data_IF_816312624014
#
_entry.id   IF_816312624014
#
_cell.length_a   1.000
_cell.length_b   1.000
_cell.length_c   1.000
_cell.angle_alpha   90.00
_cell.angle_beta   90.00
_cell.angle_gamma   90.00
#
_symmetry.space_group_name_H-M   'P 1'
#
loop_
_entity.id
_entity.type
_entity.pdbx_description
1 polymer ?
#
# COMPACT_ATOMS: atom_id res chain seq x y z
N UNK A 1 -12.45 -12.94 7.81
CA UNK A 1 -10.99 -11.70 8.38
C UNK A 1 -10.73 -11.34 6.69
N UNK A 2 -10.73 -10.29 6.53
CA UNK A 2 -10.43 -9.60 5.36
C UNK A 2 -9.01 -9.95 5.23
N UNK A 3 -8.15 -10.05 3.92
CA UNK A 3 -7.15 -10.16 3.35
C UNK A 3 -6.68 -8.96 3.20
N UNK A 4 -5.23 -8.93 3.01
CA UNK A 4 -4.93 -7.53 2.32
C UNK A 4 -5.23 -7.14 0.66
N UNK A 5 -5.34 -7.96 0.44
CA UNK A 5 -5.87 -7.96 -1.35
C UNK A 5 -7.54 -7.01 -1.07
N UNK A 6 -8.44 -7.63 -0.16
CA UNK A 6 -10.06 -7.04 0.05
C UNK A 6 -9.42 -6.00 0.48
N UNK A 7 -8.71 -5.61 1.63
CA UNK A 7 -8.10 -4.22 1.90
C UNK A 7 -7.48 -3.16 1.04
N UNK A 8 -6.76 -3.46 0.21
CA UNK A 8 -6.40 -2.94 -1.31
C UNK A 8 -7.32 -2.27 -1.98
N UNK A 9 -8.09 -3.37 -2.29
CA UNK A 9 -9.02 -2.96 -3.56
C UNK A 9 -10.27 -1.77 -2.33
N UNK A 10 -10.66 -1.92 -1.57
CA UNK A 10 -11.29 -0.99 -0.85
C UNK A 10 -10.33 0.53 -0.98
N UNK A 11 -9.62 0.28 -0.82
CA UNK A 11 -8.41 2.11 -0.29
C UNK A 11 -7.98 2.02 -2.01
N UNK A 12 -8.25 1.46 -2.99
CA UNK A 12 -8.17 1.91 -4.25
C UNK A 12 -9.22 2.55 -4.88
N UNK A 13 -10.32 1.97 -4.50
CA UNK A 13 -11.48 2.97 -4.88
C UNK A 13 -12.02 4.24 -4.07
N UNK A 14 -11.42 4.15 -2.73
CA UNK A 14 -11.27 5.50 -2.23
C UNK A 14 -10.46 6.40 -2.76
N UNK A 15 -9.59 6.06 -2.98
CA UNK A 15 -8.43 6.70 -4.24
C UNK A 15 -9.29 7.46 -5.36
N UNK A 16 -9.37 6.70 -6.00
CA UNK A 16 -10.09 6.65 -6.92
C UNK A 16 -11.41 7.48 -6.82
N UNK A 17 -12.30 7.71 -6.15
CA UNK A 17 -13.55 9.02 -5.87
C UNK A 17 -14.11 9.06 -7.22
N UNK A 18 -14.19 9.96 -7.90
CA UNK A 18 -15.13 10.29 -8.40
C UNK A 18 -14.75 10.02 -9.92
N UNK A 19 -13.52 9.71 -10.06
CA UNK A 19 -12.42 9.15 -11.34
C UNK A 19 -13.41 8.25 -12.07
N UNK A 20 -12.68 8.03 -13.23
CA UNK A 20 -13.27 6.47 -13.73
C UNK A 20 -12.37 5.60 -13.38
N UNK A 21 -12.75 4.42 -13.99
CA UNK A 21 -11.59 3.47 -13.81
C UNK A 21 -10.56 3.48 -15.12
N UNK A 22 -10.83 3.76 -15.86
CA UNK A 22 -9.65 4.11 -17.20
C UNK A 22 -8.90 5.11 -16.56
N UNK A 23 -9.62 6.51 -16.24
CA UNK A 23 -8.72 7.38 -15.94
C UNK A 23 -8.20 7.61 -14.83
N UNK A 24 -8.56 6.56 -13.34
CA UNK A 24 -7.28 6.24 -12.61
C UNK A 24 -6.37 5.39 -13.26
N UNK A 25 -6.73 4.26 -13.99
CA UNK A 25 -5.92 3.42 -14.67
C UNK A 25 -4.72 4.28 -15.41
N UNK A 26 -4.63 4.82 -15.94
CA UNK A 26 -4.17 6.10 -16.44
C UNK A 26 -3.07 6.34 -15.94
N UNK A 27 -3.57 7.40 -15.11
CA UNK A 27 -3.02 8.09 -13.66
C UNK A 27 -1.81 7.50 -13.28
N UNK A 28 -2.34 5.91 -12.83
CA UNK A 28 -1.28 5.10 -12.15
C UNK A 28 -0.73 3.70 -13.05
N UNK A 29 -0.60 4.61 -14.21
CA UNK A 29 0.15 3.95 -15.33
C UNK A 29 -0.10 2.35 -15.61
N UNK A 30 -1.24 1.97 -15.46
CA UNK A 30 -1.11 0.67 -15.62
C UNK A 30 -2.55 0.12 -16.49
N UNK A 31 -3.06 -1.08 -16.96
CA UNK A 31 -4.35 -1.10 -17.87
C UNK A 31 -5.32 -1.14 -16.67
N UNK A 32 -6.61 -0.42 -17.70
CA UNK A 32 -7.65 -0.51 -16.67
C UNK A 32 -7.95 -2.10 -16.48
N UNK A 33 -8.12 -3.02 -17.67
CA UNK A 33 -8.41 -4.28 -16.97
C UNK A 33 -7.75 -5.03 -16.08
N UNK A 34 -6.02 -4.55 -15.73
CA UNK A 34 -5.51 -4.90 -14.90
C UNK A 34 -5.86 -4.10 -13.30
N UNK A 35 -6.49 -2.96 -13.51
CA UNK A 35 -6.92 -2.10 -12.22
C UNK A 35 -8.33 -2.72 -12.11
N UNK A 36 -8.62 -2.81 -12.85
CA UNK A 36 -10.24 -3.34 -12.56
C UNK A 36 -10.04 -4.92 -11.62
N UNK A 37 -9.38 -5.56 -12.13
CA UNK A 37 -8.75 -6.69 -11.14
C UNK A 37 -8.49 -6.66 -9.27
N UNK A 38 -7.36 -5.44 -10.09
CA UNK A 38 -7.10 -4.87 -8.02
C UNK A 38 -8.42 -4.74 -7.35
N UNK A 39 -9.16 -3.61 -7.94
CA UNK A 39 -10.96 -3.06 -7.40
C UNK A 39 -11.52 -4.35 -6.83
N UNK A 40 -11.56 -5.41 -7.99
CA UNK A 40 -12.33 -6.34 -7.52
C UNK A 40 -11.91 -7.39 -6.52
N UNK A 41 -10.51 -6.97 -6.05
CA UNK A 41 -9.88 -8.15 -5.24
C UNK A 41 -9.35 -9.40 -5.72
N UNK A 42 -9.31 -9.75 -7.37
CA UNK A 42 -9.23 -10.59 -7.57
C UNK A 42 -7.05 -10.87 -8.02
N UNK A 43 -7.00 -9.68 -7.75
CA UNK A 43 -5.52 -9.32 -8.15
C UNK A 43 -4.56 -9.10 -7.29
N UNK A 44 -3.56 -9.66 -6.83
CA UNK A 44 -2.86 -8.52 -5.75
C UNK A 44 -1.28 -8.01 -7.08
N UNK A 45 -1.13 -6.76 -6.38
CA UNK A 45 -0.20 -6.35 -7.15
C UNK A 45 1.01 -6.58 -6.53
N UNK A 46 2.38 -6.17 -7.92
CA UNK A 46 3.11 -6.91 -7.51
C UNK A 46 4.25 -5.86 -6.43
N UNK A 47 5.37 -6.53 -6.11
CA UNK A 47 6.06 -5.06 -5.41
C UNK A 47 6.48 -4.01 -6.03
N UNK A 48 6.94 -4.12 -7.36
CA UNK A 48 6.96 -3.17 -7.83
C UNK A 48 5.95 -2.02 -8.39
N UNK A 49 4.82 -2.42 -8.67
CA UNK A 49 3.95 -1.83 -9.18
C UNK A 49 2.92 -1.40 -7.46
N UNK A 50 2.68 -1.87 -6.22
CA UNK A 50 2.52 -1.66 -5.36
C UNK A 50 3.32 0.08 -4.71
N UNK A 51 4.74 -0.16 -4.96
CA UNK A 51 5.66 0.67 -4.53
C UNK A 51 4.94 2.04 -5.81
N UNK A 52 5.13 1.62 -7.00
CA UNK A 52 4.62 3.24 -7.85
C UNK A 52 3.54 3.57 -7.41
N UNK A 53 2.20 2.58 -7.23
CA UNK A 53 1.15 3.27 -6.52
C UNK A 53 1.35 4.29 -5.34
N UNK A 54 1.90 3.51 -4.49
CA UNK A 54 2.26 4.15 -3.27
C UNK A 54 3.07 5.86 -3.83
N UNK A 55 3.53 5.51 -4.73
CA UNK A 55 4.90 7.15 -5.04
C UNK A 55 3.63 7.83 -5.72
N UNK A 56 2.65 7.58 -6.55
CA UNK A 56 2.18 8.40 -7.46
C UNK A 56 0.60 8.98 -6.42
N UNK A 57 0.44 8.25 -5.41
CA UNK A 57 -0.79 8.36 -4.85
C UNK A 57 -0.17 9.15 -3.77
N UNK A 58 0.98 9.22 -3.33
CA UNK A 58 1.54 9.86 -1.99
C UNK A 58 0.93 9.36 -0.83
N UNK A 59 0.76 7.91 -1.21
CA UNK A 59 0.48 7.22 0.10
C UNK A 59 1.65 6.10 0.73
N UNK A 60 1.39 5.59 1.59
CA UNK A 60 2.70 4.53 2.17
C UNK A 60 2.00 3.21 1.49
N UNK A 61 2.95 2.26 1.48
CA UNK A 61 2.71 0.65 1.14
C UNK A 61 1.43 0.56 2.19
N UNK A 62 1.71 0.74 3.21
CA UNK A 62 1.12 0.27 4.25
C UNK A 62 -0.61 1.11 4.81
N UNK A 63 -0.37 2.36 4.43
CA UNK A 63 -2.13 2.86 4.13
C UNK A 63 -1.95 2.22 2.90
N UNK A 64 -1.79 1.94 1.91
CA UNK A 64 -2.56 1.15 0.70
C UNK A 64 -3.04 -0.63 1.10
N UNK A 65 -2.57 -1.07 1.71
CA UNK A 65 -2.72 -2.49 1.92
C UNK A 65 -3.77 -2.51 3.73
N UNK A 66 -3.94 -1.25 4.01
CA UNK A 66 -4.67 -1.11 5.30
C UNK A 66 -4.35 -1.52 6.25
N UNK A 67 -3.02 -1.72 6.23
CA UNK A 67 -1.96 -2.10 8.12
C UNK A 67 -1.92 -0.23 8.73
N UNK A 68 -2.82 -0.05 9.08
CA UNK A 68 -2.63 0.62 10.04
C UNK A 68 -2.25 0.79 11.36
N UNK A 69 -2.15 -0.44 12.04
CA UNK A 69 -1.59 -1.00 13.01
C UNK A 69 0.08 -0.43 13.11
N UNK A 70 0.65 0.11 12.42
CA UNK A 70 2.16 0.39 12.25
C UNK A 70 2.46 1.94 13.39
N UNK A 71 1.54 2.66 12.90
CA UNK A 71 1.19 4.21 13.43
C UNK A 71 0.95 3.71 15.21
N UNK A 72 0.11 2.97 15.44
CA UNK A 72 -0.45 2.36 16.64
C UNK A 72 0.36 1.38 17.31
N UNK A 73 1.32 0.46 16.85
CA UNK A 73 2.16 -0.25 17.48
C UNK A 73 2.89 0.31 19.02
N UNK A 74 2.81 -0.54 20.05
CA UNK A 74 3.32 0.05 21.34
C UNK A 74 4.66 0.91 21.04
N UNK A 75 4.62 2.04 21.24
CA UNK A 75 6.34 2.69 21.23
C UNK A 75 7.29 1.92 21.27
N UNK A 76 7.02 1.00 22.83
CA UNK A 76 8.27 0.22 23.11
C UNK A 76 8.98 -0.65 22.46
N UNK A 77 7.83 -1.19 21.81
CA UNK A 77 8.41 -2.42 20.64
C UNK A 77 8.77 -1.37 19.45
N UNK A 78 8.29 -0.30 19.03
CA UNK A 78 8.92 0.39 17.68
C UNK A 78 10.23 1.13 18.36
N UNK A 79 10.50 1.15 19.30
CA UNK A 79 11.89 1.64 20.07
C UNK A 79 13.21 0.77 19.76
N UNK A 80 12.83 -0.24 20.28
CA UNK A 80 13.16 -1.46 20.84
C UNK A 80 13.74 -1.90 19.19
N UNK A 81 13.19 -2.20 18.44
CA UNK A 81 13.56 -2.65 17.01
C UNK A 81 14.00 -1.32 16.12
N UNK A 82 14.37 0.11 16.65
CA UNK A 82 14.92 0.79 15.76
C UNK A 82 16.07 0.76 16.44
N UNK A 83 16.31 0.76 17.74
CA UNK A 83 17.87 0.65 18.45
C UNK A 83 18.30 -0.27 18.06
N UNK A 84 18.10 -1.68 18.05
CA UNK A 84 18.80 -3.18 17.40
C UNK A 84 19.17 -2.57 16.23
N UNK A 85 18.12 -2.06 14.56
CA UNK A 85 18.97 -1.70 14.02
C UNK A 85 19.83 -0.86 13.91
N UNK A 86 19.73 0.59 14.77
CA UNK A 86 20.72 0.81 14.60
C UNK A 86 21.77 0.86 15.01
N UNK A 87 22.19 0.32 16.16
CA UNK A 87 23.44 -0.42 16.68
C UNK A 87 24.11 -1.18 15.76
N UNK A 88 22.87 -1.92 14.39
CA UNK A 88 23.81 -3.15 13.66
C UNK A 88 24.32 -1.94 12.61
N UNK A 89 23.64 -1.40 12.39
CA UNK A 89 24.16 -0.49 11.18
C UNK A 89 25.31 0.30 11.59
N UNK A 90 25.44 0.58 13.12
CA UNK A 90 26.61 1.42 13.91
C UNK A 90 28.20 0.74 13.83
N UNK A 91 27.80 -0.65 13.74
CA UNK A 91 28.77 -1.71 13.55
C UNK A 91 29.33 -2.00 12.30
N UNK A 92 28.85 -1.59 11.64
CA UNK A 92 28.95 -1.58 10.06
C UNK A 92 29.41 -0.27 9.27
#
# INVERSE_FOLDING_TARGET
MENSCTQFAVNLRRLRGELSQAAFARFLGISQPRYANYELGNREPDLITLCNIADITGKTTDELLGRKNFSQSPPDRAAELKREIEAILKKY
#
